data_IF_729450447317
#
_entry.id   IF_729450447317
#
_cell.length_a   1.000
_cell.length_b   1.000
_cell.length_c   1.000
_cell.angle_alpha   90.00
_cell.angle_beta   90.00
_cell.angle_gamma   90.00
#
_symmetry.space_group_name_H-M   'P 1'
#
loop_
_entity.id
_entity.type
_entity.pdbx_description
1 polymer ?
#
# COMPACT_ATOMS: atom_id res chain seq x y z
N UNK A 1 34.01 -37.46 -22.66
CA UNK A 1 33.06 -38.66 -22.76
C UNK A 1 32.19 -38.35 -21.50
N UNK A 2 32.91 -38.15 -20.35
CA UNK A 2 32.02 -38.01 -19.08
C UNK A 2 30.99 -36.45 -19.39
N UNK A 3 31.10 -35.43 -20.10
CA UNK A 3 30.90 -34.12 -20.50
C UNK A 3 29.80 -34.28 -21.28
N UNK A 4 29.86 -35.46 -22.28
CA UNK A 4 28.41 -35.22 -23.38
C UNK A 4 27.72 -36.36 -22.36
N UNK A 5 27.73 -37.50 -21.32
CA UNK A 5 26.89 -38.04 -20.76
C UNK A 5 25.67 -37.16 -20.11
N UNK A 6 26.53 -36.14 -19.66
CA UNK A 6 25.62 -34.97 -18.76
C UNK A 6 24.96 -34.41 -20.01
N UNK A 7 25.02 -33.69 -20.91
CA UNK A 7 24.18 -32.84 -22.04
C UNK A 7 23.62 -33.85 -22.38
N UNK A 8 23.82 -35.03 -22.68
CA UNK A 8 22.51 -35.90 -23.53
C UNK A 8 21.28 -36.26 -21.83
N UNK A 9 22.27 -36.66 -20.65
CA UNK A 9 21.30 -36.63 -19.63
C UNK A 9 19.56 -35.65 -19.63
N UNK A 10 20.45 -34.09 -19.67
CA UNK A 10 19.67 -33.27 -19.32
C UNK A 10 18.60 -32.97 -20.32
N UNK A 11 19.13 -33.29 -22.25
CA UNK A 11 18.52 -32.99 -23.13
C UNK A 11 17.36 -33.91 -23.11
N UNK A 12 17.03 -35.28 -22.78
CA UNK A 12 16.06 -36.59 -22.73
C UNK A 12 15.51 -35.99 -21.27
N UNK A 13 15.65 -35.32 -20.25
CA UNK A 13 14.81 -34.97 -19.17
C UNK A 13 14.04 -33.79 -19.59
N UNK A 14 14.53 -32.81 -20.29
CA UNK A 14 13.81 -31.83 -20.69
C UNK A 14 12.35 -32.23 -21.76
N UNK A 15 12.50 -33.51 -22.40
CA UNK A 15 11.96 -33.63 -23.16
C UNK A 15 10.52 -34.37 -23.17
N UNK A 16 10.74 -35.06 -21.11
CA UNK A 16 9.63 -35.64 -20.44
C UNK A 16 8.85 -35.18 -19.92
N UNK A 17 8.83 -33.70 -20.10
CA UNK A 17 8.01 -32.48 -19.39
C UNK A 17 6.96 -32.00 -20.56
N UNK A 18 7.48 -32.25 -22.00
CA UNK A 18 6.35 -31.65 -22.62
C UNK A 18 5.62 -32.47 -22.89
N UNK A 19 5.04 -33.63 -22.67
CA UNK A 19 4.07 -34.72 -22.80
C UNK A 19 3.00 -34.42 -22.38
N UNK A 20 2.63 -33.84 -21.19
CA UNK A 20 1.42 -33.93 -20.89
C UNK A 20 0.75 -32.20 -20.64
N UNK A 21 0.24 -31.64 -21.48
CA UNK A 21 -0.36 -30.25 -21.58
C UNK A 21 -1.57 -30.72 -22.65
N UNK A 22 -2.34 -31.82 -22.97
CA UNK A 22 -3.15 -31.54 -23.89
C UNK A 22 -4.33 -32.47 -23.50
N UNK A 23 -5.38 -31.41 -23.02
CA UNK A 23 -6.58 -32.08 -22.69
C UNK A 23 -7.94 -31.24 -23.39
N UNK A 24 -8.40 -31.39 -24.75
CA UNK A 24 -9.75 -30.50 -25.06
C UNK A 24 -10.67 -30.82 -24.12
N UNK A 25 -11.46 -29.68 -24.03
CA UNK A 25 -12.96 -29.57 -23.09
C UNK A 25 -14.15 -28.89 -24.34
N UNK A 26 -14.98 -29.92 -24.89
CA UNK A 26 -15.71 -29.31 -25.90
C UNK A 26 -16.61 -28.41 -25.44
N UNK A 27 -16.96 -27.50 -26.46
CA UNK A 27 -18.39 -27.22 -26.46
C UNK A 27 -19.56 -28.04 -26.67
N UNK A 28 -20.36 -27.20 -25.91
CA UNK A 28 -21.76 -27.76 -26.87
C UNK A 28 -22.73 -26.72 -27.10
N UNK A 29 -23.17 -25.76 -28.07
CA UNK A 29 -23.86 -25.60 -28.33
C UNK A 29 -25.41 -26.12 -27.43
N UNK A 30 -26.35 -25.44 -27.31
CA UNK A 30 -27.76 -25.91 -27.25
C UNK A 30 -28.23 -24.52 -27.17
N UNK A 31 -28.88 -24.24 -28.24
CA UNK A 31 -30.65 -23.55 -28.46
C UNK A 31 -31.79 -24.70 -27.93
N UNK A 32 -32.35 -24.49 -27.28
CA UNK A 32 -33.85 -24.42 -27.29
C UNK A 32 -34.60 -23.65 -26.62
N UNK A 33 -35.51 -23.59 -27.35
CA UNK A 33 -37.21 -23.11 -26.78
C UNK A 33 -37.43 -21.99 -25.93
N UNK A 34 -38.09 -21.13 -26.04
CA UNK A 34 -39.44 -20.37 -26.13
C UNK A 34 -40.30 -21.41 -25.05
N UNK A 35 -41.35 -21.23 -24.68
CA UNK A 35 -42.36 -20.92 -24.89
C UNK A 35 -43.33 -19.72 -24.29
N UNK A 36 -43.94 -18.78 -24.99
CA UNK A 36 -45.20 -17.98 -24.97
C UNK A 36 -46.22 -19.13 -23.72
N UNK A 37 -46.43 -17.76 -22.91
CA UNK A 37 -47.79 -18.08 -21.79
C UNK A 37 -48.40 -16.32 -21.71
N UNK A 38 -49.25 -16.03 -22.28
CA UNK A 38 -49.78 -14.96 -22.22
C UNK A 38 -50.94 -15.74 -21.62
N UNK A 39 -51.54 -14.66 -20.11
CA UNK A 39 -52.60 -14.52 -19.60
C UNK A 39 -52.29 -13.09 -18.33
N UNK A 40 -52.36 -11.99 -18.53
CA UNK A 40 -53.80 -10.94 -18.49
C UNK A 40 -54.67 -11.12 -16.79
N UNK A 41 -54.64 -9.64 -16.66
CA UNK A 41 -55.62 -9.13 -15.31
C UNK A 41 -54.58 -8.67 -14.60
N UNK A 42 -54.18 -7.46 -13.64
CA UNK A 42 -55.40 -6.19 -13.54
C UNK A 42 -54.61 -5.16 -12.78
N UNK A 43 -55.05 -4.03 -13.12
CA UNK A 43 -55.14 -2.53 -12.63
C UNK A 43 -54.08 -2.17 -11.07
N UNK A 44 -52.80 -1.34 -11.68
CA UNK A 44 -53.56 0.32 -10.59
C UNK A 44 -52.36 1.06 -11.81
N UNK A 45 -52.95 2.01 -12.21
CA UNK A 45 -52.27 2.91 -12.58
C UNK A 45 -52.84 4.47 -11.43
N UNK A 46 -51.83 4.74 -10.57
CA UNK A 46 -51.94 5.98 -10.22
C UNK A 46 -50.29 6.30 -10.31
N UNK A 47 -49.74 7.59 -10.74
CA UNK A 47 -50.41 8.71 -10.24
C UNK A 47 -50.13 9.91 -11.41
N UNK A 48 -51.09 10.93 -11.48
CA UNK A 48 -51.46 11.89 -12.52
C UNK A 48 -50.98 13.26 -12.03
N UNK A 49 -50.16 13.99 -12.49
CA UNK A 49 -49.90 15.38 -12.94
C UNK A 49 -49.65 15.89 -11.22
N UNK A 50 -48.61 16.43 -11.17
CA UNK A 50 -48.50 17.75 -11.50
C UNK A 50 -46.65 18.55 -11.85
N UNK A 51 -46.64 18.91 -13.32
CA UNK A 51 -46.56 20.10 -13.50
C UNK A 51 -46.25 21.23 -13.47
N UNK A 52 -45.66 22.59 -12.25
CA UNK A 52 -45.81 23.41 -12.64
C UNK A 52 -44.42 24.40 -12.26
N UNK A 53 -43.44 25.04 -13.24
CA UNK A 53 -43.35 26.32 -13.11
C UNK A 53 -43.05 26.98 -11.90
N UNK A 54 -41.76 27.67 -11.48
CA UNK A 54 -40.84 28.65 -12.67
C UNK A 54 -39.78 28.48 -12.76
N UNK A 55 -38.71 28.85 -13.45
CA UNK A 55 -37.68 29.63 -13.34
C UNK A 55 -37.16 30.93 -12.89
N UNK A 56 -36.08 31.56 -12.39
CA UNK A 56 -35.61 32.81 -12.31
C UNK A 56 -35.53 32.96 -10.35
N UNK A 57 -34.37 33.46 -9.81
CA UNK A 57 -33.75 35.04 -10.32
C UNK A 57 -32.26 34.75 -9.91
N UNK A 58 -31.38 35.44 -11.00
CA UNK A 58 -30.84 36.09 -11.09
C UNK A 58 -29.11 36.33 -10.12
N UNK A 59 -27.67 36.37 -10.40
CA UNK A 59 -26.97 36.61 -10.15
C UNK A 59 -26.57 38.00 -8.95
N UNK A 60 -25.68 37.95 -7.93
CA UNK A 60 -25.51 38.87 -7.26
C UNK A 60 -24.11 39.11 -7.40
N UNK A 61 -23.55 40.44 -8.50
CA UNK A 61 -22.42 40.59 -8.45
C UNK A 61 -21.68 41.68 -7.61
N UNK A 62 -20.65 41.11 -7.07
CA UNK A 62 -19.33 42.04 -6.31
C UNK A 62 -19.72 42.82 -5.99
N UNK A 63 -18.36 43.81 -4.73
CA UNK A 63 -17.04 43.46 -5.27
C UNK A 63 -15.92 44.00 -3.83
N UNK A 64 -14.81 43.68 -4.06
CA UNK A 64 -13.18 44.43 -3.42
C UNK A 64 -13.37 43.74 -2.36
N UNK A 65 -12.16 43.71 -1.70
CA UNK A 65 -10.87 44.24 -0.82
C UNK A 65 -9.66 43.52 -0.92
N UNK A 66 -8.30 43.59 -1.79
CA UNK A 66 -7.25 43.40 -1.81
C UNK A 66 -6.94 44.07 -0.80
N UNK A 67 -5.64 43.40 0.26
CA UNK A 67 -4.93 44.52 0.94
C UNK A 67 -3.41 44.04 0.28
N UNK A 68 -3.07 44.81 -0.55
CA UNK A 68 -1.46 45.21 -0.59
C UNK A 68 -0.74 45.63 0.41
N UNK A 69 -0.01 44.47 0.80
CA UNK A 69 1.12 44.96 1.75
C UNK A 69 2.09 44.41 1.16
N UNK A 70 3.16 45.18 0.62
CA UNK A 70 4.38 45.29 0.71
C UNK A 70 4.93 44.73 1.74
N UNK A 71 5.42 43.89 1.76
CA UNK A 71 7.24 43.88 2.48
C UNK A 71 8.56 43.06 1.74
N UNK A 72 9.09 44.44 1.40
CA UNK A 72 10.12 44.88 0.63
C UNK A 72 10.86 45.28 1.99
N UNK A 73 12.44 45.02 1.98
CA UNK A 73 13.35 45.01 3.10
C UNK A 73 13.35 43.74 3.85
N UNK A 74 14.61 42.99 3.99
CA UNK A 74 15.86 43.56 4.16
C UNK A 74 16.96 42.59 3.86
N UNK A 75 17.57 42.99 3.06
CA UNK A 75 19.47 42.08 2.93
C UNK A 75 19.67 42.74 3.89
N UNK A 76 20.76 41.85 4.81
CA UNK A 76 22.07 41.92 5.01
C UNK A 76 22.59 41.06 5.98
N UNK A 77 23.51 40.82 6.03
CA UNK A 77 24.88 39.79 6.23
C UNK A 77 24.78 39.31 7.50
N UNK A 78 25.72 38.19 7.49
CA UNK A 78 26.55 38.08 8.41
C UNK A 78 26.75 36.29 8.77
N UNK A 79 27.96 35.77 8.31
CA UNK A 79 28.62 35.21 8.86
C UNK A 79 28.33 33.47 8.40
N UNK A 80 28.77 32.68 7.62
CA UNK A 80 29.79 31.60 7.90
C UNK A 80 30.13 31.08 9.18
N UNK A 81 29.64 30.01 9.96
CA UNK A 81 30.59 29.13 10.83
C UNK A 81 31.93 28.49 9.84
N UNK A 82 33.08 28.35 9.67
CA UNK A 82 33.91 27.84 9.67
C UNK A 82 33.89 26.31 9.43
N UNK A 83 34.25 25.42 8.72
CA UNK A 83 34.57 24.35 8.94
C UNK A 83 35.34 23.83 10.37
N UNK A 84 34.89 22.63 10.76
CA UNK A 84 35.85 21.88 11.58
C UNK A 84 35.35 20.43 11.08
N UNK A 85 36.09 19.49 10.35
CA UNK A 85 35.69 18.20 10.41
C UNK A 85 35.88 17.45 11.93
N UNK A 86 35.11 17.33 12.31
CA UNK A 86 35.63 16.25 13.74
C UNK A 86 35.19 15.19 13.69
N UNK A 87 35.71 14.17 12.96
CA UNK A 87 35.65 12.74 13.56
C UNK A 87 34.46 11.94 13.14
N UNK A 88 34.76 10.93 12.38
CA UNK A 88 33.53 9.62 11.66
C UNK A 88 33.70 9.00 13.59
N UNK A 89 31.93 9.45 13.69
CA UNK A 89 31.21 8.26 14.28
C UNK A 89 31.24 7.06 13.74
N UNK A 90 32.97 6.39 14.52
CA UNK A 90 32.42 4.86 14.49
C UNK A 90 31.65 4.50 15.15
N UNK A 91 30.54 3.95 14.49
CA UNK A 91 29.04 3.41 14.22
C UNK A 91 29.56 1.95 15.04
N UNK A 92 29.95 2.17 16.59
CA UNK A 92 29.14 0.93 17.37
C UNK A 92 28.08 0.50 17.00
N UNK A 93 27.62 -0.72 16.84
CA UNK A 93 26.23 -0.94 16.28
C UNK A 93 25.73 -0.92 18.40
N UNK A 94 25.07 0.29 18.15
CA UNK A 94 23.94 0.73 19.54
C UNK A 94 23.26 -0.62 19.19
N UNK A 95 23.04 -1.55 20.40
CA UNK A 95 21.91 -2.59 20.09
C UNK A 95 20.97 -1.31 20.78
N UNK A 96 19.92 -0.81 19.66
CA UNK A 96 18.93 -0.14 20.04
C UNK A 96 18.15 -1.28 20.54
N UNK A 97 17.96 -1.31 21.54
CA UNK A 97 16.51 -2.41 21.88
C UNK A 97 15.79 -2.10 20.99
N UNK A 98 15.26 -3.24 20.58
CA UNK A 98 14.27 -2.92 19.28
C UNK A 98 12.99 -3.00 20.54
N UNK A 99 11.63 -1.82 19.75
CA UNK A 99 10.90 -2.05 20.49
C UNK A 99 10.18 -3.16 20.95
N UNK A 100 9.44 -3.30 21.76
CA UNK A 100 9.24 -4.61 22.03
C UNK A 100 7.90 -5.09 21.44
N UNK A 101 8.65 -5.98 20.39
CA UNK A 101 8.04 -6.91 19.78
C UNK A 101 8.15 -7.02 18.07
N UNK A 102 9.53 -6.81 17.95
CA UNK A 102 9.80 -7.04 16.65
C UNK A 102 10.75 -8.34 17.10
N UNK A 103 11.00 -8.87 18.13
CA UNK A 103 12.03 -9.85 18.66
C UNK A 103 13.54 -9.33 18.13
N UNK A 104 14.06 -10.34 17.18
CA UNK A 104 15.75 -10.35 16.44
C UNK A 104 15.67 -9.50 15.32
N UNK A 105 14.30 -9.16 14.74
CA UNK A 105 13.98 -8.37 13.46
C UNK A 105 14.83 -6.90 13.52
N UNK A 106 16.06 -6.86 12.95
CA UNK A 106 16.42 -5.38 12.55
C UNK A 106 16.08 -4.45 11.89
N UNK A 107 15.88 -2.99 12.59
CA UNK A 107 14.74 -2.07 12.23
C UNK A 107 15.60 -0.79 11.58
N UNK A 108 16.80 -1.26 11.02
CA UNK A 108 17.20 -0.55 10.16
C UNK A 108 18.32 -1.18 9.56
N UNK A 109 19.28 -0.46 8.04
CA UNK A 109 20.39 -1.29 7.61
C UNK A 109 19.44 -2.05 6.33
N UNK A 110 19.83 -2.94 6.09
CA UNK A 110 18.80 -4.25 5.14
C UNK A 110 18.61 -5.43 5.65
N UNK A 111 17.38 -5.06 5.21
CA UNK A 111 16.63 -6.81 5.76
C UNK A 111 17.37 -7.84 5.29
N UNK A 112 17.47 -9.25 6.49
CA UNK A 112 18.36 -10.10 5.59
C UNK A 112 17.28 -11.29 4.64
N UNK A 113 16.16 -11.31 5.16
CA UNK A 113 15.42 -11.88 4.22
C UNK A 113 15.13 -11.57 2.56
N UNK A 114 14.56 -10.23 2.40
CA UNK A 114 14.31 -9.58 1.22
C UNK A 114 15.86 -8.48 0.30
N UNK A 115 16.54 -8.28 1.40
CA UNK A 115 18.04 -7.26 0.89
C UNK A 115 17.36 -6.32 0.39
N UNK A 116 16.36 -5.85 1.39
CA UNK A 116 16.14 -4.29 1.11
C UNK A 116 16.08 -3.76 2.18
N UNK A 117 16.32 -2.29 1.68
CA UNK A 117 16.81 -1.56 2.89
C UNK A 117 15.37 -0.94 3.55
N UNK A 118 15.70 -1.02 5.12
CA UNK A 118 14.82 -0.80 6.32
C UNK A 118 15.01 0.81 6.62
N UNK A 119 13.55 0.96 6.56
CA UNK A 119 13.29 2.00 6.85
C UNK A 119 14.31 3.65 6.26
N UNK A 120 14.50 3.63 5.06
CA UNK A 120 15.53 4.37 4.69
C UNK A 120 15.35 5.79 5.12
N UNK A 121 16.48 6.81 5.66
CA UNK A 121 16.12 7.97 5.38
C UNK A 121 15.57 8.87 4.63
N UNK A 122 16.19 8.56 3.52
CA UNK A 122 15.51 9.18 2.13
C UNK A 122 15.04 8.48 1.33
N UNK A 123 13.70 8.65 0.79
CA UNK A 123 13.06 7.66 0.07
C UNK A 123 12.64 8.61 -1.84
N UNK A 124 13.15 8.09 -2.74
CA UNK A 124 12.85 8.13 -4.33
C UNK A 124 11.40 7.82 -4.88
N UNK A 125 10.92 8.21 -5.41
CA UNK A 125 9.48 7.82 -6.59
C UNK A 125 10.34 6.61 -7.00
N UNK A 126 9.72 5.05 -7.19
CA UNK A 126 10.60 4.11 -7.91
C UNK A 126 11.40 3.38 -6.72
N UNK A 127 11.53 3.48 -5.81
CA UNK A 127 12.64 2.71 -4.98
C UNK A 127 11.33 1.97 -4.43
N UNK A 128 12.33 0.95 -3.74
CA UNK A 128 11.14 0.13 -2.71
C UNK A 128 12.17 -0.92 -1.81
N UNK A 129 11.53 -0.69 -0.47
CA UNK A 129 12.32 -0.69 0.81
C UNK A 129 11.15 -1.65 1.66
N UNK A 130 11.81 -1.39 2.95
CA UNK A 130 11.24 -2.34 4.25
C UNK A 130 10.52 -1.38 5.18
N UNK A 131 9.04 -0.75 5.21
CA UNK A 131 9.02 -0.29 6.43
C UNK A 131 8.47 -0.77 7.70
N UNK A 132 9.39 -0.60 8.56
CA UNK A 132 9.40 -1.52 9.59
C UNK A 132 9.29 -0.56 11.22
N UNK A 133 8.06 -1.00 11.96
CA UNK A 133 7.86 -0.08 13.12
C UNK A 133 6.34 0.17 13.76
N UNK A 134 5.95 0.61 14.78
CA UNK A 134 4.43 0.41 15.35
C UNK A 134 3.15 1.24 14.60
N UNK A 135 2.43 0.36 14.44
CA UNK A 135 1.20 1.18 13.95
C UNK A 135 0.78 2.07 14.80
N UNK A 136 0.84 3.63 14.46
CA UNK A 136 -0.14 4.60 15.22
C UNK A 136 -1.38 4.74 14.56
N UNK A 137 -1.93 4.85 13.77
CA UNK A 137 -3.05 4.98 13.25
C UNK A 137 -3.54 4.11 12.32
N UNK A 138 -4.48 3.52 11.88
CA UNK A 138 -5.37 2.67 10.87
C UNK A 138 -6.96 3.79 10.63
N UNK A 139 -7.33 3.67 9.37
CA UNK A 139 -8.19 3.28 8.95
C UNK A 139 -9.00 2.11 7.82
N UNK A 140 -9.93 1.50 9.06
CA UNK A 140 -10.12 0.03 8.27
C UNK A 140 -11.35 0.52 6.72
N UNK A 141 -12.13 1.07 6.95
CA UNK A 141 -12.65 1.47 5.98
C UNK A 141 -12.22 2.06 4.53
N UNK A 142 -12.24 1.63 3.44
CA UNK A 142 -12.98 0.53 3.14
C UNK A 142 -12.63 -0.65 3.76
N UNK A 143 -13.09 -1.77 3.88
CA UNK A 143 -12.16 -3.20 4.05
C UNK A 143 -11.50 -3.67 3.33
N UNK A 144 -11.35 -3.67 2.24
CA UNK A 144 -10.98 -4.22 1.03
C UNK A 144 -9.56 -3.05 0.52
N UNK A 145 -8.92 -2.21 0.96
CA UNK A 145 -8.31 -1.19 0.62
C UNK A 145 -8.11 -0.34 2.13
N UNK A 146 -7.64 -1.23 3.46
CA UNK A 146 -7.51 -0.24 4.38
C UNK A 146 -5.99 0.27 4.69
N UNK A 147 -6.29 1.63 5.38
CA UNK A 147 -5.14 2.70 5.04
C UNK A 147 -4.04 2.35 6.89
N UNK A 148 -2.87 2.27 6.91
CA UNK A 148 -2.48 2.26 8.07
C UNK A 148 -1.24 3.86 8.11
N UNK A 149 -0.93 3.48 9.17
CA UNK A 149 0.05 5.05 9.64
C UNK A 149 0.91 3.91 10.31
N UNK A 150 2.25 3.54 10.13
CA UNK A 150 3.19 3.20 11.25
C UNK A 150 4.48 3.98 11.28
N UNK A 151 4.75 4.35 11.91
CA UNK A 151 6.25 4.89 12.60
C UNK A 151 7.20 4.16 12.96
N UNK A 152 8.09 4.27 12.36
CA UNK A 152 9.49 3.58 12.68
C UNK A 152 10.42 4.22 13.90
N UNK A 153 11.11 3.76 14.54
CA UNK A 153 12.12 3.82 15.63
C UNK A 153 12.61 5.13 15.90
N UNK A 154 13.10 5.78 14.55
CA UNK A 154 13.88 7.17 13.94
C UNK A 154 12.88 8.45 14.23
N UNK A 155 11.58 7.91 14.32
CA UNK A 155 10.71 8.93 14.27
C UNK A 155 9.37 8.82 12.64
N UNK A 156 10.74 8.40 11.99
CA UNK A 156 9.80 8.60 10.49
C UNK A 156 8.45 7.65 10.51
N UNK A 157 7.81 8.47 9.73
CA UNK A 157 6.08 7.74 9.36
C UNK A 157 5.70 7.53 8.27
N UNK A 158 5.37 6.00 7.90
CA UNK A 158 4.44 5.97 6.46
C UNK A 158 3.02 5.75 6.28
N UNK A 159 2.03 6.33 5.29
CA UNK A 159 1.37 6.33 5.20
C UNK A 159 0.92 5.31 4.28
N UNK A 160 0.27 3.90 4.64
CA UNK A 160 0.36 3.29 3.34
C UNK A 160 -1.29 3.04 3.22
N UNK A 161 -1.86 2.18 1.60
CA UNK A 161 -3.16 1.57 1.63
C UNK A 161 -2.22 0.04 1.27
N UNK A 162 -3.04 -0.88 2.10
CA UNK A 162 -2.43 -2.36 1.85
C UNK A 162 -4.01 -3.12 1.70
N UNK A 163 -3.36 -4.74 1.61
CA UNK A 163 -4.57 -5.41 1.23
C UNK A 163 -5.82 -5.81 1.85
N UNK A 164 -6.54 -6.24 1.25
CA UNK A 164 -7.75 -6.33 2.41
C UNK A 164 -7.88 -6.72 3.53
N UNK A 165 -8.53 -6.49 4.83
CA UNK A 165 -8.56 -7.58 5.92
C UNK A 165 -8.57 -8.63 6.37
N UNK A 166 -9.38 -8.97 5.06
CA UNK A 166 -9.49 -10.47 4.62
C UNK A 166 -8.01 -11.29 4.55
N UNK A 167 -7.25 -10.54 4.21
CA UNK A 167 -5.82 -11.42 3.59
C UNK A 167 -4.02 -11.17 4.25
N UNK A 168 -5.19 -10.30 5.43
CA UNK A 168 -4.08 -9.98 6.58
C UNK A 168 -3.96 -10.54 7.71
N UNK A 169 -2.38 -11.52 8.10
CA UNK A 169 -2.19 -12.56 8.99
C UNK A 169 -1.14 -11.54 9.99
N UNK A 170 -1.05 -12.90 11.19
CA UNK A 170 0.03 -12.53 12.01
C UNK A 170 1.17 -13.32 11.44
N UNK A 171 2.52 -12.92 11.90
CA UNK A 171 3.78 -13.87 11.47
C UNK A 171 3.46 -15.20 11.92
N UNK A 172 2.80 -15.55 13.13
CA UNK A 172 2.55 -16.39 12.91
C UNK A 172 1.44 -17.08 12.61
N UNK A 173 1.02 -16.74 11.24
CA UNK A 173 -0.19 -17.28 10.06
C UNK A 173 -1.59 -17.07 10.96
N UNK A 174 -1.84 -16.46 12.27
CA UNK A 174 -3.15 -16.12 12.25
C UNK A 174 -3.36 -14.90 11.33
N UNK A 175 -5.06 -15.22 11.18
CA UNK A 175 -5.64 -13.90 10.69
C UNK A 175 -6.40 -13.15 11.38
N UNK A 176 -6.08 -11.87 11.44
CA UNK A 176 -7.32 -11.04 12.28
C UNK A 176 -8.34 -10.71 12.11
N UNK A 177 -9.31 -10.51 13.10
CA UNK A 177 -10.62 -10.01 13.12
C UNK A 177 -10.68 -8.66 13.29
N UNK A 178 -11.44 -8.05 12.37
CA UNK A 178 -11.37 -6.57 12.50
C UNK A 178 -11.96 -6.10 13.78
N UNK A 179 -12.27 -6.65 14.60
CA UNK A 179 -12.06 -5.77 16.46
C UNK A 179 -10.85 -6.04 16.96
N UNK A 180 -10.02 -6.65 16.54
CA UNK A 180 -8.78 -6.90 17.32
C UNK A 180 -7.69 -6.16 16.82
N UNK A 181 -7.97 -5.34 15.41
CA UNK A 181 -6.87 -4.54 15.28
C UNK A 181 -6.62 -3.06 16.13
N UNK A 182 -5.29 -3.12 16.40
CA UNK A 182 -5.12 -1.99 17.69
C UNK A 182 -4.05 -1.38 17.28
N UNK A 183 -3.70 -0.26 17.73
CA UNK A 183 -2.41 0.77 18.09
C UNK A 183 -1.20 -0.25 18.85
N UNK A 184 -0.38 0.24 18.62
CA UNK A 184 0.80 -0.32 19.63
C UNK A 184 1.14 -1.71 18.93
N UNK A 185 0.70 -2.34 18.12
CA UNK A 185 1.32 -3.74 17.23
C UNK A 185 2.38 -3.05 16.30
N UNK A 186 2.92 -3.73 16.21
CA UNK A 186 4.13 -3.96 15.42
C UNK A 186 4.04 -4.44 13.66
N UNK A 187 4.53 -3.84 12.72
CA UNK A 187 4.44 -4.13 11.30
C UNK A 187 5.46 -4.15 10.77
N UNK A 188 5.50 -5.24 9.47
CA UNK A 188 6.22 -5.38 8.58
C UNK A 188 5.61 -5.55 7.36
N UNK A 189 5.84 -3.63 6.42
CA UNK A 189 5.86 -4.10 5.40
C UNK A 189 6.74 -3.93 3.86
N UNK A 190 6.61 -4.18 2.60
CA UNK A 190 6.95 -4.00 1.75
C UNK A 190 6.96 -2.91 1.19
N UNK A 191 6.83 -1.53 0.54
CA UNK A 191 6.67 -0.57 -0.14
C UNK A 191 7.05 -0.21 -1.37
N UNK A 192 6.36 0.02 -1.91
CA UNK A 192 6.98 0.64 -3.48
C UNK A 192 6.36 1.68 -3.94
N UNK A 193 7.17 2.81 -4.23
CA UNK A 193 6.80 4.23 -4.19
C UNK A 193 6.80 4.44 -5.88
N UNK A 194 5.13 4.31 -6.33
CA UNK A 194 5.46 4.58 -7.96
C UNK A 194 6.39 5.95 -8.54
N UNK A 195 7.45 5.17 -9.47
CA UNK A 195 7.86 6.72 -10.48
C UNK A 195 7.76 7.88 -10.10
N UNK A 196 5.91 7.96 -10.17
CA UNK A 196 5.73 9.23 -10.77
C UNK A 196 5.08 9.98 -9.15
N UNK A 197 4.78 8.94 -8.35
CA UNK A 197 3.96 9.52 -7.20
C UNK A 197 5.42 10.97 -6.94
N UNK A 198 4.30 11.62 -5.80
CA UNK A 198 4.92 12.70 -4.91
C UNK A 198 5.47 12.34 -3.26
N UNK A 199 5.86 12.62 -2.80
CA UNK A 199 6.46 12.47 -1.59
C UNK A 199 5.13 12.67 -0.48
N UNK A 200 4.08 13.42 -0.77
CA UNK A 200 2.85 13.41 0.17
C UNK A 200 1.73 12.21 -0.48
N UNK A 201 2.01 11.22 -1.49
CA UNK A 201 1.16 10.33 -2.18
C UNK A 201 1.07 9.03 -1.41
N UNK A 202 -0.04 8.38 -0.72
CA UNK A 202 0.08 7.16 -0.49
C UNK A 202 0.32 6.06 -0.79
N UNK A 203 1.58 5.94 -0.48
CA UNK A 203 2.13 4.26 -1.10
C UNK A 203 1.24 2.92 -1.15
N UNK A 204 1.38 2.08 -2.02
CA UNK A 204 0.64 0.94 -1.87
C UNK A 204 1.57 -0.38 -1.37
N UNK A 205 1.01 -1.26 -0.87
CA UNK A 205 1.59 -2.40 -0.19
C UNK A 205 0.59 -3.52 -0.62
N UNK A 206 1.09 -5.00 -0.76
CA UNK A 206 0.49 -6.09 -0.54
C UNK A 206 0.49 -6.80 0.81
N UNK A 207 1.17 -6.48 1.31
CA UNK A 207 2.06 -7.91 2.29
C UNK A 207 2.75 -7.03 3.66
N UNK A 208 1.53 -6.51 3.81
CA UNK A 208 1.37 -5.80 5.42
C UNK A 208 1.27 -7.31 6.51
N UNK A 209 2.20 -7.34 7.25
CA UNK A 209 2.13 -8.46 8.35
C UNK A 209 2.19 -7.45 9.50
N UNK A 210 1.72 -7.59 10.55
CA UNK A 210 1.27 -7.25 11.86
C UNK A 210 2.46 -8.41 13.02
N UNK A 211 2.61 -7.85 13.80
CA UNK A 211 3.45 -8.49 14.34
C UNK A 211 3.08 -8.19 16.30
N UNK A 212 2.81 -9.02 16.73
CA UNK A 212 1.99 -9.51 17.96
C UNK A 212 3.44 -8.84 19.52
N UNK A 213 3.12 -7.44 19.81
CA UNK A 213 4.17 -7.42 20.58
C UNK A 213 3.69 -7.89 21.94
N UNK A 214 4.65 -9.09 22.37
CA UNK A 214 4.46 -9.21 23.85
C UNK A 214 5.33 -8.15 24.61
N UNK A 215 4.11 -7.86 25.37
CA UNK A 215 4.92 -6.59 26.46
C UNK A 215 5.37 -7.47 27.96
#
# INVERSE_FOLDING_TARGET
MRNLYWIVTLFLGLMLLAACGGSATEEPAAVNEEPAAVAEEEETVVEEEEAVEEPMEEPTEVPVEEPTEASAETEEEMEEPTEEPMEEPTEAPVEEAAPAGFGDLPLSGTDPETGLEINPDMINPGDTFIARGIVISMNLTPVTEPEFLIQAPSGTKYRMRTQALADMFFDDGTQWKPHEFRQGVGATATVTLDASASLSDVSNTEDLILIIVEE
#
